data_IF_744637033578
#
_entry.id   IF_744637033578
#
_cell.length_a   1.000
_cell.length_b   1.000
_cell.length_c   1.000
_cell.angle_alpha   90.00
_cell.angle_beta   90.00
_cell.angle_gamma   90.00
#
_symmetry.space_group_name_H-M   'P 1'
#
loop_
_entity.id
_entity.type
_entity.pdbx_description
1 polymer ?
#
# COMPACT_ATOMS: atom_id res chain seq x y z
N UNK A 1 12.49 -16.25 -19.98
CA UNK A 1 11.34 -16.13 -20.92
C UNK A 1 10.08 -17.64 -20.36
N UNK A 2 9.13 -17.63 -19.78
CA UNK A 2 8.46 -18.19 -19.34
C UNK A 2 7.71 -18.48 -21.09
N UNK A 3 6.54 -19.83 -21.23
CA UNK A 3 6.61 -20.72 -22.04
C UNK A 3 5.23 -19.62 -22.71
N UNK A 4 5.16 -19.61 -24.02
CA UNK A 4 4.18 -19.02 -24.71
C UNK A 4 2.91 -19.93 -24.64
N UNK A 5 1.57 -19.59 -24.26
CA UNK A 5 0.61 -20.55 -24.85
C UNK A 5 0.08 -20.87 -26.10
N UNK A 6 0.65 -20.16 -27.04
CA UNK A 6 0.71 -20.57 -28.63
C UNK A 6 -0.39 -20.17 -28.97
N UNK A 7 -1.39 -19.31 -28.50
CA UNK A 7 -2.73 -18.67 -29.25
C UNK A 7 -2.73 -17.57 -29.26
N UNK A 8 -3.67 -17.50 -30.29
CA UNK A 8 -3.86 -16.03 -30.87
C UNK A 8 -4.74 -15.24 -30.09
N UNK A 9 -5.67 -15.81 -28.92
CA UNK A 9 -6.46 -15.48 -27.63
C UNK A 9 -5.95 -14.07 -27.33
N UNK A 10 -6.59 -12.94 -27.45
CA UNK A 10 -6.04 -11.60 -26.71
C UNK A 10 -5.63 -11.89 -25.40
N UNK A 11 -6.25 -13.12 -24.48
CA UNK A 11 -6.48 -13.32 -23.39
C UNK A 11 -5.53 -13.68 -22.77
N UNK A 12 -5.41 -14.70 -23.90
CA UNK A 12 -3.96 -15.66 -23.48
C UNK A 12 -2.29 -14.65 -23.15
N UNK A 13 -2.74 -13.57 -24.45
CA UNK A 13 -1.59 -12.57 -25.01
C UNK A 13 -1.28 -11.72 -23.94
N UNK A 14 -2.73 -11.40 -23.27
CA UNK A 14 -2.33 -10.50 -22.34
C UNK A 14 -2.06 -11.26 -20.82
N UNK A 15 -2.33 -12.49 -20.83
CA UNK A 15 -1.91 -13.25 -19.31
C UNK A 15 -0.51 -14.03 -19.59
N UNK A 16 0.32 -13.42 -20.69
CA UNK A 16 1.76 -13.72 -20.75
C UNK A 16 2.55 -12.57 -19.95
N UNK A 17 1.87 -11.64 -20.10
CA UNK A 17 2.49 -10.68 -19.61
C UNK A 17 1.85 -10.14 -17.97
N UNK A 18 0.73 -10.66 -17.44
CA UNK A 18 0.04 -10.15 -16.34
C UNK A 18 0.01 -11.37 -15.26
N UNK A 19 -0.46 -12.43 -15.80
CA UNK A 19 -0.12 -13.78 -15.17
C UNK A 19 1.47 -14.11 -14.41
N UNK A 20 2.67 -13.41 -14.97
CA UNK A 20 3.86 -13.82 -14.49
C UNK A 20 4.11 -13.37 -12.80
N UNK A 21 4.17 -14.19 -12.48
CA UNK A 21 4.35 -14.25 -10.83
C UNK A 21 5.18 -12.67 -10.33
N UNK A 22 4.57 -11.90 -9.51
CA UNK A 22 4.79 -10.41 -8.79
C UNK A 22 4.47 -9.42 -9.98
N UNK A 23 4.31 -9.55 -11.38
CA UNK A 23 4.06 -8.73 -12.29
C UNK A 23 3.30 -7.74 -11.78
N UNK A 24 1.54 -8.06 -11.51
CA UNK A 24 0.97 -7.53 -11.27
C UNK A 24 1.35 -6.19 -10.03
N UNK A 25 2.37 -7.03 -9.01
CA UNK A 25 2.46 -6.53 -7.66
C UNK A 25 3.27 -5.11 -8.20
N UNK A 26 4.72 -5.23 -9.00
CA UNK A 26 5.33 -4.51 -9.76
C UNK A 26 4.62 -3.37 -10.26
N UNK A 27 3.12 -3.85 -11.36
CA UNK A 27 2.54 -2.54 -11.93
C UNK A 27 2.10 -1.70 -11.09
N UNK A 28 1.41 -2.52 -9.58
CA UNK A 28 1.35 -1.71 -8.85
C UNK A 28 1.43 -0.67 -8.60
N UNK A 29 2.97 -0.80 -8.12
CA UNK A 29 3.89 -0.05 -7.14
C UNK A 29 4.16 1.31 -8.22
N UNK A 30 4.15 0.87 -9.36
CA UNK A 30 4.51 2.18 -10.54
C UNK A 30 3.36 2.65 -10.72
N UNK A 31 2.00 2.22 -10.06
CA UNK A 31 0.69 2.72 -10.70
C UNK A 31 0.96 3.55 -9.49
N UNK A 32 0.91 3.52 -8.01
CA UNK A 32 1.17 4.82 -6.81
C UNK A 32 2.83 5.15 -6.80
N UNK A 33 3.26 5.63 -8.11
CA UNK A 33 3.94 6.85 -8.36
C UNK A 33 5.53 6.27 -7.88
N UNK A 34 5.40 4.88 -7.37
CA UNK A 34 7.19 3.88 -7.11
C UNK A 34 7.79 4.29 -8.53
N UNK A 35 8.84 4.75 -9.22
CA UNK A 35 9.51 5.05 -9.85
C UNK A 35 10.86 5.02 -9.64
N UNK A 36 11.72 4.88 -8.49
CA UNK A 36 12.81 3.81 -8.12
C UNK A 36 13.26 2.67 -8.04
N UNK A 37 14.11 1.82 -8.48
CA UNK A 37 13.90 0.41 -8.02
C UNK A 37 13.47 -0.20 -6.38
N UNK A 38 14.42 1.12 -5.82
CA UNK A 38 14.66 0.80 -4.21
C UNK A 38 12.85 1.48 -3.76
N UNK A 39 12.27 1.97 -4.20
CA UNK A 39 10.88 2.01 -3.50
C UNK A 39 10.06 1.57 -4.56
N UNK A 40 10.16 0.46 -5.24
CA UNK A 40 9.59 -0.54 -5.97
C UNK A 40 10.08 -1.81 -5.10
N UNK A 41 11.07 -1.91 -4.97
CA UNK A 41 11.63 -3.11 -3.94
C UNK A 41 11.22 -3.08 -2.83
N UNK A 42 10.76 -1.72 -2.02
CA UNK A 42 10.13 -1.92 -0.78
C UNK A 42 8.52 -2.18 -0.72
N UNK A 43 8.00 -2.19 -1.78
CA UNK A 43 6.66 -2.48 -1.40
C UNK A 43 6.36 -3.56 -2.45
N UNK A 44 7.38 -5.17 -2.68
CA UNK A 44 7.75 -5.67 -2.95
C UNK A 44 8.31 -6.69 -2.01
N UNK A 45 8.29 -6.77 -0.78
CA UNK A 45 9.24 -6.91 0.27
C UNK A 45 9.45 -8.70 -0.10
N UNK A 46 9.52 -9.76 -0.31
CA UNK A 46 9.36 -10.52 -0.58
C UNK A 46 10.37 -11.07 -2.05
N UNK A 47 10.23 -10.44 -2.68
CA UNK A 47 10.61 -10.65 -4.07
C UNK A 47 12.41 -10.54 -3.71
N UNK A 48 13.18 -10.78 -4.99
CA UNK A 48 14.40 -10.70 -4.55
C UNK A 48 14.74 -9.97 -5.46
N UNK A 49 15.90 -8.88 -5.15
CA UNK A 49 15.97 -7.63 -6.01
C UNK A 49 16.46 -8.21 -7.61
N UNK A 50 17.31 -9.20 -7.43
CA UNK A 50 17.76 -9.79 -8.70
C UNK A 50 16.41 -10.48 -10.15
N UNK A 51 15.41 -11.12 -9.32
CA UNK A 51 14.14 -11.44 -9.47
C UNK A 51 13.16 -9.73 -10.30
N UNK A 52 13.39 -9.14 -9.18
CA UNK A 52 12.65 -7.54 -9.37
C UNK A 52 13.17 -6.79 -11.31
N UNK A 53 14.23 -6.55 -10.58
CA UNK A 53 15.38 -6.47 -12.13
C UNK A 53 14.68 -7.12 -13.24
N UNK A 54 14.70 -8.54 -13.12
CA UNK A 54 14.04 -9.61 -14.20
C UNK A 54 12.78 -9.15 -14.80
N UNK A 55 12.20 -8.78 -14.11
CA UNK A 55 10.68 -8.91 -14.05
C UNK A 55 10.33 -7.33 -14.82
N UNK A 56 10.97 -6.38 -14.00
CA UNK A 56 11.04 -4.99 -14.87
C UNK A 56 11.82 -4.55 -16.24
N UNK A 57 13.08 -5.42 -16.52
CA UNK A 57 13.03 -5.90 -17.93
C UNK A 57 12.35 -6.55 -18.92
N UNK A 58 11.25 -7.50 -18.04
CA UNK A 58 10.40 -8.42 -19.23
C UNK A 58 8.93 -7.28 -19.06
N UNK A 59 8.59 -6.82 -18.55
CA UNK A 59 7.43 -5.44 -18.70
C UNK A 59 8.38 -4.64 -19.86
N UNK A 60 9.48 -3.82 -19.44
CA UNK A 60 9.93 -3.27 -20.71
C UNK A 60 9.92 -3.85 -21.88
N UNK A 61 10.57 -5.18 -22.13
CA UNK A 61 10.38 -5.71 -23.49
C UNK A 61 8.80 -5.92 -24.00
N UNK A 62 7.90 -5.92 -22.65
CA UNK A 62 6.29 -5.93 -23.50
C UNK A 62 5.97 -4.64 -23.70
N UNK A 63 6.81 -3.62 -23.82
CA UNK A 63 6.41 -1.93 -23.68
C UNK A 63 4.90 -1.53 -22.79
N UNK A 64 5.25 -2.06 -21.60
CA UNK A 64 4.18 -2.09 -20.19
C UNK A 64 5.07 -1.00 -19.20
N UNK A 65 6.46 -0.84 -19.66
CA UNK A 65 7.25 -0.26 -18.50
C UNK A 65 7.97 0.84 -19.77
N UNK A 66 8.51 1.62 -19.14
CA UNK A 66 9.72 2.23 -19.76
C UNK A 66 10.93 2.90 -18.67
N UNK A 67 12.03 2.68 -18.40
CA UNK A 67 12.91 3.21 -18.07
C UNK A 67 13.45 3.98 -18.20
N UNK A 68 13.70 5.51 -17.91
CA UNK A 68 14.45 6.33 -18.26
C UNK A 68 14.95 7.37 -17.18
N UNK A 69 15.66 8.50 -17.22
CA UNK A 69 16.52 9.36 -16.31
C UNK A 69 15.78 9.26 -15.39
N UNK A 70 14.61 9.71 -14.82
CA UNK A 70 13.77 9.74 -13.85
C UNK A 70 13.45 8.17 -13.28
N UNK A 71 13.79 7.02 -13.74
CA UNK A 71 13.56 5.98 -13.18
C UNK A 71 12.55 5.06 -14.08
N UNK A 72 11.58 4.17 -13.52
CA UNK A 72 10.81 3.43 -14.31
C UNK A 72 9.43 4.24 -14.10
N UNK A 73 8.79 4.26 -15.23
CA UNK A 73 7.57 4.70 -15.84
C UNK A 73 6.68 3.63 -16.06
N UNK A 74 5.30 3.75 -16.33
CA UNK A 74 4.34 2.91 -16.89
C UNK A 74 4.24 3.64 -18.54
N UNK A 75 4.49 3.39 -19.29
CA UNK A 75 3.74 3.16 -21.17
C UNK A 75 2.43 3.97 -21.03
N UNK A 76 2.09 4.28 -21.83
CA UNK A 76 0.43 4.42 -22.42
C UNK A 76 -0.53 2.82 -22.12
N UNK A 77 0.09 2.05 -22.36
CA UNK A 77 -0.06 0.78 -22.45
C UNK A 77 -0.23 0.26 -21.10
N UNK A 78 0.80 0.74 -20.16
CA UNK A 78 1.09 0.35 -18.89
C UNK A 78 -0.16 0.89 -17.90
N UNK A 79 -0.36 2.47 -18.31
CA UNK A 79 -1.70 3.00 -17.62
C UNK A 79 -2.93 2.27 -18.04
N UNK A 80 -3.05 2.02 -18.79
CA UNK A 80 -4.30 0.75 -19.54
C UNK A 80 -4.60 0.17 -18.97
N UNK A 81 -3.42 -0.55 -18.28
CA UNK A 81 -3.73 -1.92 -17.04
C UNK A 81 -4.33 -1.68 -15.82
N UNK A 82 -4.17 0.00 -15.55
CA UNK A 82 -4.54 0.43 -14.15
C UNK A 82 -5.89 -0.45 -13.61
N UNK A 83 -6.87 -0.31 -14.62
CA UNK A 83 -8.54 -0.91 -14.13
C UNK A 83 -8.29 -2.25 -13.99
N UNK A 84 -7.37 -2.89 -14.78
CA UNK A 84 -7.43 -3.92 -14.39
C UNK A 84 -7.12 -4.75 -13.45
N UNK A 85 -5.63 -3.76 -12.68
CA UNK A 85 -4.99 -4.34 -11.53
C UNK A 85 -5.90 -3.70 -10.35
N UNK A 86 -6.72 -2.42 -10.14
CA UNK A 86 -7.42 -2.37 -9.15
C UNK A 86 -8.96 -3.34 -9.39
N UNK A 87 -9.50 -3.98 -10.40
CA UNK A 87 -10.15 -4.86 -10.62
C UNK A 87 -9.69 -6.22 -9.62
N UNK A 88 -8.72 -6.81 -9.66
CA UNK A 88 -7.73 -7.35 -8.92
C UNK A 88 -7.79 -7.34 -7.56
N UNK A 89 -7.78 -6.01 -7.04
CA UNK A 89 -7.45 -5.89 -6.08
C UNK A 89 -9.29 -5.98 -4.97
N UNK A 90 -9.72 -5.40 -6.07
CA UNK A 90 -11.49 -5.11 -5.32
C UNK A 90 -12.16 -6.82 -5.55
N UNK A 91 -12.09 -7.68 -6.45
CA UNK A 91 -12.81 -8.74 -6.15
C UNK A 91 -11.83 -9.79 -5.65
N UNK A 92 -10.24 -9.61 -5.14
CA UNK A 92 -9.47 -10.56 -3.98
C UNK A 92 -10.10 -9.89 -2.47
N UNK A 93 -10.37 -8.55 -2.56
CA UNK A 93 -11.25 -7.85 -1.43
C UNK A 93 -12.47 -8.59 -1.08
N UNK A 94 -13.62 -8.31 -1.97
CA UNK A 94 -14.97 -9.09 -2.27
C UNK A 94 -15.19 -10.37 -1.84
N UNK A 95 -14.19 -11.21 -2.63
CA UNK A 95 -14.61 -12.85 -3.22
C UNK A 95 -13.40 -13.69 -1.78
N UNK A 96 -12.16 -13.02 -1.85
CA UNK A 96 -11.42 -13.95 -0.78
C UNK A 96 -11.47 -13.71 0.57
N UNK A 97 -12.55 -14.30 1.23
CA UNK A 97 -13.26 -13.88 2.44
C UNK A 97 -12.04 -14.67 3.75
N UNK A 98 -10.86 -14.98 2.98
CA UNK A 98 -10.22 -15.90 3.85
C UNK A 98 -9.69 -14.85 4.97
N UNK A 99 -9.30 -14.94 6.17
CA UNK A 99 -8.47 -14.07 7.31
C UNK A 99 -7.32 -13.25 7.22
N UNK A 100 -6.95 -12.78 7.44
CA UNK A 100 -5.48 -12.65 7.65
C UNK A 100 -4.05 -13.92 8.05
N UNK A 101 -3.40 -14.52 7.66
CA UNK A 101 -2.12 -15.28 8.90
C UNK A 101 -1.64 -14.60 9.19
N UNK A 102 -1.14 -14.87 10.03
CA UNK A 102 0.10 -13.82 10.82
C UNK A 102 1.15 -13.75 10.01
N UNK A 103 1.75 -14.80 8.97
CA UNK A 103 2.64 -14.02 8.15
C UNK A 103 2.35 -13.28 6.49
N UNK A 104 1.14 -13.10 6.72
CA UNK A 104 0.49 -11.68 6.28
C UNK A 104 0.54 -10.42 6.79
N UNK A 105 0.81 -10.03 8.11
CA UNK A 105 0.87 -9.46 8.69
C UNK A 105 2.71 -8.83 8.50
N UNK A 106 2.76 -7.23 7.97
CA UNK A 106 4.19 -6.88 7.54
C UNK A 106 3.82 -5.62 7.95
N UNK A 107 4.07 -4.56 9.20
CA UNK A 107 4.47 -3.51 9.04
C UNK A 107 5.12 -2.60 8.12
N UNK A 108 6.68 -3.38 7.61
CA UNK A 108 6.55 -2.52 7.00
C UNK A 108 6.23 -2.21 5.46
N UNK A 109 5.68 -3.18 5.12
CA UNK A 109 4.75 -3.15 4.02
C UNK A 109 3.19 -2.30 4.05
N UNK A 110 2.55 -2.54 5.36
CA UNK A 110 1.40 -1.69 5.44
C UNK A 110 1.95 0.10 5.79
N UNK A 111 3.15 0.22 6.68
CA UNK A 111 3.41 1.96 6.12
C UNK A 111 3.94 2.47 5.00
N UNK A 112 4.35 1.41 4.33
CA UNK A 112 4.46 1.80 2.62
C UNK A 112 3.26 1.80 1.69
N UNK A 113 2.24 1.32 2.17
CA UNK A 113 0.77 1.39 1.49
C UNK A 113 0.21 2.38 2.42
N UNK A 114 0.57 2.95 3.40
CA UNK A 114 0.25 4.12 3.85
C UNK A 114 0.52 5.51 3.00
N UNK A 115 1.81 5.36 3.38
CA UNK A 115 2.49 6.34 2.43
C UNK A 115 2.10 6.57 0.87
N UNK A 116 1.75 6.02 0.13
CA UNK A 116 1.51 6.07 -0.86
C UNK A 116 -0.30 6.24 -0.58
N UNK A 117 -0.38 5.99 -0.46
CA UNK A 117 -2.17 6.08 -0.20
C UNK A 117 -2.86 7.39 0.37
N UNK A 118 -2.24 7.50 1.55
CA UNK A 118 -2.33 9.30 2.31
C UNK A 118 -2.05 10.32 1.60
N UNK A 119 -3.34 10.83 1.94
CA UNK A 119 -3.46 12.29 1.27
C UNK A 119 -3.40 12.87 2.47
N UNK A 120 -2.72 14.37 2.63
CA UNK A 120 -2.57 15.40 3.45
C UNK A 120 -3.71 16.04 3.74
N UNK A 121 -4.39 16.55 4.50
CA UNK A 121 -5.39 17.34 4.64
C UNK A 121 -5.26 18.37 4.14
N UNK A 122 -6.44 18.93 3.30
CA UNK A 122 -6.45 20.08 2.66
C UNK A 122 -6.12 21.20 3.35
N UNK A 123 -5.37 22.16 3.09
CA UNK A 123 -5.33 23.05 4.48
C UNK A 123 -4.21 23.40 5.32
N UNK A 124 -3.65 22.56 5.00
CA UNK A 124 -2.61 21.80 6.37
C UNK A 124 -1.53 23.34 5.72
N UNK A 125 -1.16 24.33 7.08
CA UNK A 125 -0.41 25.56 6.19
C UNK A 125 1.59 24.61 6.98
N UNK A 126 1.53 23.48 7.89
CA UNK A 126 2.77 23.00 8.29
C UNK A 126 2.91 21.70 8.20
N UNK A 127 4.01 20.99 8.25
CA UNK A 127 3.81 19.49 8.43
C UNK A 127 3.44 19.30 9.61
N UNK A 128 2.30 17.76 9.27
CA UNK A 128 1.69 16.50 10.05
C UNK A 128 2.41 15.50 10.24
N UNK A 129 3.20 15.50 11.71
CA UNK A 129 3.33 14.33 12.01
C UNK A 129 2.60 13.33 13.16
N UNK A 130 2.72 12.20 12.44
CA UNK A 130 1.69 10.85 12.98
C UNK A 130 2.71 10.14 12.86
N UNK A 131 2.73 9.80 14.98
CA UNK A 131 3.45 8.32 15.04
C UNK A 131 2.52 7.46 15.12
N UNK A 132 2.92 5.84 14.42
CA UNK A 132 2.21 4.77 14.65
C UNK A 132 3.07 3.92 16.02
N UNK A 133 2.63 3.39 16.82
CA UNK A 133 2.83 2.56 17.71
C UNK A 133 1.97 0.74 17.71
N UNK A 134 2.63 -0.21 16.71
CA UNK A 134 2.00 -1.30 16.47
C UNK A 134 2.55 -2.12 17.70
N UNK A 135 1.75 -2.85 18.18
CA UNK A 135 1.31 -4.04 19.06
C UNK A 135 1.18 -5.45 18.38
N UNK A 136 1.22 -6.51 19.35
CA UNK A 136 0.68 -7.53 18.71
C UNK A 136 1.01 -7.91 17.10
N UNK A 137 2.42 -8.28 17.77
CA UNK A 137 3.35 -8.32 15.87
C UNK A 137 3.48 -9.81 15.84
N UNK A 138 3.85 -10.23 14.22
CA UNK A 138 3.91 -11.68 14.27
C UNK A 138 5.07 -12.26 14.97
N UNK A 139 4.59 -13.58 15.07
CA UNK A 139 5.87 -14.58 15.98
C UNK A 139 7.31 -14.50 15.54
N UNK A 140 7.69 -14.03 16.10
CA UNK A 140 9.00 -14.25 15.74
C UNK A 140 9.88 -12.32 15.38
N UNK A 141 9.40 -11.68 15.54
CA UNK A 141 9.26 -10.41 15.82
C UNK A 141 10.12 -10.22 17.00
N UNK A 142 11.53 -9.55 16.52
CA UNK A 142 12.19 -9.26 17.67
C UNK A 142 11.84 -8.33 18.45
N UNK A 143 11.03 -7.81 18.64
CA UNK A 143 10.30 -6.74 19.92
C UNK A 143 8.78 -6.83 19.79
N UNK A 144 8.29 -6.68 20.51
CA UNK A 144 7.04 -6.42 20.98
C UNK A 144 6.00 -4.99 20.60
N UNK A 145 7.05 -3.87 20.05
CA UNK A 145 6.29 -3.43 19.83
C UNK A 145 6.73 -2.36 18.45
N UNK A 146 6.52 -1.76 18.02
CA UNK A 146 7.29 -0.96 16.88
C UNK A 146 6.40 0.21 16.31
N UNK A 147 7.41 1.03 16.45
CA UNK A 147 6.93 2.71 15.91
C UNK A 147 7.64 3.53 14.86
N UNK A 148 6.59 3.77 14.23
CA UNK A 148 6.95 4.36 12.92
C UNK A 148 6.64 5.83 13.16
N UNK A 149 7.30 6.79 12.07
CA UNK A 149 6.43 8.36 12.24
C UNK A 149 6.63 8.08 10.57
N UNK A 150 5.52 9.22 10.41
CA UNK A 150 4.42 9.04 9.01
C UNK A 150 4.51 10.85 9.11
N UNK A 151 5.31 11.55 8.00
CA UNK A 151 5.47 13.28 8.14
C UNK A 151 4.49 13.41 6.62
N UNK A 152 3.55 14.13 6.80
CA UNK A 152 2.55 14.82 5.59
C UNK A 152 3.12 16.00 5.72
N UNK A 153 4.09 16.74 4.64
CA UNK A 153 4.53 17.96 3.94
C UNK A 153 3.31 18.95 3.47
N UNK A 154 3.65 20.08 3.29
CA UNK A 154 2.97 20.98 2.83
C UNK A 154 2.83 20.65 1.13
N UNK A 155 4.01 20.27 0.83
CA UNK A 155 3.69 20.19 -0.81
C UNK A 155 2.89 18.80 -1.31
N UNK A 156 2.46 18.35 0.26
CA UNK A 156 1.64 16.98 -0.69
C UNK A 156 2.31 15.62 -0.41
N UNK A 157 3.92 15.57 -0.14
CA UNK A 157 4.92 14.72 0.23
C UNK A 157 4.59 14.12 1.43
N UNK A 158 4.86 12.75 1.05
CA UNK A 158 4.53 12.07 2.51
C UNK A 158 5.81 11.35 2.41
N UNK A 159 6.42 11.02 4.01
CA UNK A 159 7.68 10.48 4.32
C UNK A 159 7.51 9.86 5.49
N UNK A 160 7.72 8.41 5.60
CA UNK A 160 8.07 7.37 6.46
C UNK A 160 9.35 7.04 7.25
N UNK A 161 9.64 7.39 8.83
CA UNK A 161 11.10 7.18 9.43
C UNK A 161 10.77 6.05 10.22
N UNK A 162 11.38 5.49 10.39
CA UNK A 162 11.97 3.96 11.51
C UNK A 162 11.91 4.60 13.30
N UNK A 163 12.60 5.42 12.71
CA UNK A 163 13.74 6.68 13.86
C UNK A 163 12.95 7.73 13.95
N UNK A 164 12.74 7.94 15.00
CA UNK A 164 12.69 9.38 15.82
C UNK A 164 13.04 10.34 14.96
N UNK A 165 12.18 11.64 14.00
CA UNK A 165 12.65 12.43 13.23
C UNK A 165 13.25 13.63 14.41
N UNK A 166 12.90 13.97 15.55
CA UNK A 166 12.56 14.73 15.81
C UNK A 166 11.57 16.14 15.98
N UNK A 167 10.84 15.72 16.13
CA UNK A 167 9.65 16.54 15.23
C UNK A 167 8.87 16.23 16.28
N UNK A 168 8.10 17.45 17.08
CA UNK A 168 6.88 17.01 17.45
C UNK A 168 5.66 16.25 17.09
N UNK A 169 5.00 15.67 17.54
CA UNK A 169 4.12 14.43 16.98
C UNK A 169 2.43 15.01 17.43
N UNK A 170 1.68 14.89 16.49
CA UNK A 170 0.30 15.94 16.48
C UNK A 170 -0.32 14.57 16.78
N UNK A 171 0.13 13.49 16.16
CA UNK A 171 -0.88 12.26 16.37
C UNK A 171 -0.44 11.35 16.68
N UNK A 172 -0.42 10.24 17.75
CA UNK A 172 -0.50 8.98 17.82
C UNK A 172 -1.24 8.14 17.68
N UNK A 173 -0.85 7.21 16.82
CA UNK A 173 -1.98 5.86 16.69
C UNK A 173 -1.44 4.86 17.67
N UNK A 174 -2.02 4.61 18.43
CA UNK A 174 -1.42 3.20 19.22
C UNK A 174 -2.59 2.03 18.60
N UNK A 175 -1.99 0.85 17.71
CA UNK A 175 -3.03 0.02 17.39
C UNK A 175 -2.32 -2.01 17.74
N UNK A 176 -2.65 -2.53 17.98
CA UNK A 176 -2.97 -3.84 17.43
C UNK A 176 -2.87 -4.03 15.98
N UNK A 177 -1.59 -4.61 15.01
CA UNK A 177 -1.25 -4.53 13.98
C UNK A 177 -2.40 -5.29 12.81
N UNK A 178 -2.46 -6.57 13.40
CA UNK A 178 -4.03 -7.22 12.75
C UNK A 178 -5.04 -6.17 12.47
N UNK A 179 -5.46 -5.88 13.57
CA UNK A 179 -6.80 -4.94 13.78
C UNK A 179 -6.31 -3.60 12.68
N UNK A 180 -5.48 -2.98 12.73
CA UNK A 180 -4.98 -2.03 11.92
C UNK A 180 -5.09 -2.44 10.26
N UNK A 181 -4.34 -3.05 9.98
CA UNK A 181 -4.16 -3.75 8.78
C UNK A 181 -5.35 -4.22 8.37
N UNK A 182 -6.58 -4.74 9.05
CA UNK A 182 -7.96 -5.08 8.63
C UNK A 182 -8.71 -3.99 8.44
N UNK A 183 -8.26 -2.72 8.97
CA UNK A 183 -9.28 -1.20 9.03
C UNK A 183 -8.62 -0.72 7.57
N UNK A 184 -7.07 -1.25 7.32
CA UNK A 184 -6.93 -0.34 6.11
C UNK A 184 -7.54 -1.27 4.76
N UNK A 185 -7.43 -2.51 4.91
CA UNK A 185 -8.09 -3.36 3.75
C UNK A 185 -9.33 -3.08 3.56
N UNK A 186 -10.46 -2.32 4.65
CA UNK A 186 -12.09 -2.32 4.48
C UNK A 186 -12.48 -3.68 5.16
N UNK A 187 -11.51 -4.65 5.73
CA UNK A 187 -12.33 -5.59 6.47
C UNK A 187 -13.00 -5.37 7.60
N UNK A 188 -12.38 -4.30 8.67
CA UNK A 188 -13.17 -3.77 9.61
C UNK A 188 -13.21 -2.17 9.22
N UNK A 189 -14.00 -1.60 9.91
CA UNK A 189 -14.61 -0.16 10.28
C UNK A 189 -13.49 0.16 11.75
N UNK A 190 -13.00 1.46 11.34
CA UNK A 190 -12.12 1.85 12.03
C UNK A 190 -12.69 2.33 13.45
N UNK A 191 -14.48 2.94 13.41
CA UNK A 191 -15.34 2.52 14.20
C UNK A 191 -15.11 1.55 15.22
N UNK A 192 -15.32 0.49 14.88
CA UNK A 192 -15.59 -1.00 15.31
C UNK A 192 -14.06 -1.30 16.41
N UNK A 193 -13.15 -0.89 15.31
CA UNK A 193 -11.66 -1.16 15.84
C UNK A 193 -11.26 -0.15 17.32
N UNK A 194 -11.77 1.33 17.13
CA UNK A 194 -11.85 2.34 17.80
C UNK A 194 -12.63 1.54 19.66
N UNK A 195 -13.81 1.02 18.88
CA UNK A 195 -14.76 1.00 19.96
C UNK A 195 -14.28 -0.33 20.69
N UNK A 196 -13.66 -0.97 20.46
CA UNK A 196 -13.10 -2.86 20.46
C UNK A 196 -11.91 -2.26 21.51
N UNK A 197 -10.90 -1.16 21.43
CA UNK A 197 -9.51 -0.68 21.58
C UNK A 197 -8.56 -1.01 21.09
N UNK A 198 -8.92 -1.61 19.92
CA UNK A 198 -8.00 -1.86 19.09
C UNK A 198 -6.73 -1.30 18.25
N UNK A 199 -7.64 0.20 18.49
CA UNK A 199 -7.07 1.47 17.97
C UNK A 199 -7.14 2.64 19.12
N UNK A 200 -6.27 3.08 18.94
CA UNK A 200 -6.68 4.52 19.73
C UNK A 200 -5.66 5.59 18.98
N UNK A 201 -6.24 6.59 18.88
CA UNK A 201 -6.00 7.81 18.20
C UNK A 201 -5.80 9.19 19.51
N UNK A 202 -4.68 9.18 19.67
CA UNK A 202 -4.35 10.30 20.90
C UNK A 202 -3.50 11.56 20.12
N UNK A 203 -3.92 12.93 20.91
CA UNK A 203 -3.89 14.10 20.11
C UNK A 203 -4.78 14.90 20.10
N UNK A 204 -4.67 16.39 19.68
CA UNK A 204 -5.89 17.34 19.72
C UNK A 204 -7.14 16.72 19.04
N UNK A 205 -8.50 17.68 19.44
CA UNK A 205 -9.44 16.90 18.22
C UNK A 205 -9.67 17.26 17.33
N UNK A 206 -9.48 18.26 16.63
CA UNK A 206 -8.67 18.56 14.96
C UNK A 206 -7.91 18.09 14.39
N UNK A 207 -6.60 18.02 15.18
CA UNK A 207 -5.73 16.73 14.58
C UNK A 207 -5.92 15.37 14.53
N UNK A 208 -6.73 14.46 14.86
CA UNK A 208 -7.14 13.38 15.25
C UNK A 208 -8.50 13.50 14.11
N UNK A 209 -9.57 14.04 14.01
CA UNK A 209 -9.98 14.19 12.97
C UNK A 209 -9.60 14.72 11.60
N UNK A 210 -8.46 15.48 11.91
CA UNK A 210 -7.79 15.81 10.38
C UNK A 210 -7.11 14.58 9.30
N UNK A 211 -6.11 13.70 10.41
CA UNK A 211 -5.69 12.85 10.43
C UNK A 211 -6.74 11.48 9.98
N UNK A 212 -7.77 11.23 10.77
CA UNK A 212 -8.82 10.58 10.53
C UNK A 212 -9.48 10.28 9.31
N UNK A 213 -9.55 11.56 8.59
CA UNK A 213 -9.59 11.77 7.44
C UNK A 213 -9.27 11.86 6.22
N UNK A 214 -8.05 11.44 6.38
CA UNK A 214 -6.59 11.49 5.51
C UNK A 214 -6.61 9.77 5.21
N UNK A 215 -6.96 9.39 6.01
CA UNK A 215 -6.34 7.77 6.12
C UNK A 215 -6.90 7.18 5.09
N UNK A 216 -6.72 6.35 4.34
CA UNK A 216 -6.87 5.72 3.27
C UNK A 216 -7.51 4.25 3.58
N UNK A 217 -8.71 4.20 4.02
CA UNK A 217 -9.66 3.59 4.47
C UNK A 217 -10.61 2.61 3.07
N UNK A 218 -9.93 1.76 2.48
CA UNK A 218 -10.45 1.33 1.74
C UNK A 218 -12.45 0.55 1.76
N UNK A 219 -12.47 0.88 2.73
CA UNK A 219 -14.30 0.62 2.51
C UNK A 219 -15.02 1.00 1.93
N UNK A 220 -14.68 2.62 2.37
CA UNK A 220 -15.33 3.39 1.92
C UNK A 220 -15.63 3.40 -0.05
N UNK A 221 -14.25 3.17 -0.70
CA UNK A 221 -14.49 3.02 -1.84
C UNK A 221 -15.38 2.03 -2.19
N UNK A 222 -15.47 0.16 -1.70
CA UNK A 222 -16.03 -0.55 -2.40
C UNK A 222 -17.60 -0.21 -1.94
N UNK A 223 -18.18 0.80 -1.04
CA UNK A 223 -19.29 1.51 -0.52
C UNK A 223 -19.42 2.06 -1.78
N UNK A 224 -19.03 2.85 -2.02
CA UNK A 224 -18.76 4.19 -3.44
C UNK A 224 -19.06 3.13 -5.00
N UNK A 225 -19.14 2.23 -4.69
CA UNK A 225 -19.08 0.97 -5.73
C UNK A 225 -20.32 0.23 -6.37
N UNK A 226 -20.93 0.34 -4.99
CA UNK A 226 -22.21 -0.95 -4.90
C UNK A 226 -21.74 -1.82 -4.83
N UNK A 227 -20.59 -2.48 -4.02
CA UNK A 227 -19.76 -3.98 -4.00
C UNK A 227 -20.35 -4.30 -2.79
N UNK A 228 -20.75 -3.74 -1.75
CA UNK A 228 -20.82 -3.95 -0.62
C UNK A 228 -22.07 -3.06 -0.35
N UNK A 229 -23.15 -4.18 0.42
CA UNK A 229 -24.90 -3.53 1.25
C UNK A 229 -24.48 -2.94 2.36
#
# INVERSE_FOLDING_TARGET
MGTRYGQFCPVAMAAQVLCERWAPLVLRELMYGSSRFNDIARGVPLMSRGLLAARLRELEAAGVVAHGANGYQLTAAGEALRPLIEQMGLWAQYWLKGGLADHDLDDKLLMWSLRRSLRPPPGLDRRVVVRFDFHGLPRGARVARRSWWLLAQRSGDVEICVKDPGYDTDVVIVAELRAFTEVVLGRRTLAAALHQGCVKLLGTPAMVRAVRAALPLHGEAMQSMGLVR
#
